data_IF_863548250286
#
_entry.id   IF_863548250286
#
_cell.length_a   1.000
_cell.length_b   1.000
_cell.length_c   1.000
_cell.angle_alpha   90.00
_cell.angle_beta   90.00
_cell.angle_gamma   90.00
#
_symmetry.space_group_name_H-M   'P 1'
#
loop_
_entity.id
_entity.type
_entity.pdbx_description
1 polymer ?
#
# COMPACT_ATOMS: atom_id res chain seq x y z
N UNK A 1 -4.84 14.76 -25.31
CA UNK A 1 -4.83 13.74 -24.06
C UNK A 1 -3.41 14.27 -23.39
N UNK A 2 -3.93 14.90 -21.97
CA UNK A 2 -2.69 14.78 -21.20
C UNK A 2 -1.98 13.51 -20.71
N UNK A 3 -0.64 13.73 -20.95
CA UNK A 3 0.18 12.66 -20.81
C UNK A 3 -0.12 12.09 -18.43
N UNK A 4 -0.25 11.24 -18.66
CA UNK A 4 -0.20 11.10 -17.28
C UNK A 4 1.26 10.21 -16.83
N UNK A 5 2.29 11.13 -15.94
CA UNK A 5 2.88 10.74 -15.43
C UNK A 5 3.10 10.05 -14.22
N UNK A 6 3.78 9.08 -14.06
CA UNK A 6 3.36 7.72 -13.23
C UNK A 6 4.50 7.89 -11.66
N UNK A 7 3.85 7.18 -11.27
CA UNK A 7 5.54 7.10 -9.75
C UNK A 7 4.86 5.82 -9.03
N UNK A 8 6.11 5.30 -8.76
CA UNK A 8 5.46 4.23 -7.94
C UNK A 8 5.20 4.92 -6.23
N UNK A 9 3.81 3.76 -5.64
CA UNK A 9 3.78 4.10 -4.27
C UNK A 9 3.55 2.38 -3.56
N UNK A 10 3.67 2.45 -2.45
CA UNK A 10 3.98 1.56 -1.76
C UNK A 10 3.13 1.26 -0.23
N UNK A 11 2.22 0.17 -1.01
CA UNK A 11 1.34 -0.45 0.68
C UNK A 11 1.72 -1.35 1.56
N UNK A 12 2.18 -0.12 2.99
CA UNK A 12 2.71 -1.33 3.75
C UNK A 12 2.70 -1.73 4.70
N UNK A 13 2.17 -3.16 5.63
CA UNK A 13 1.29 -3.77 6.10
C UNK A 13 2.06 -3.50 7.85
N UNK A 14 3.36 -2.99 7.96
CA UNK A 14 3.55 -3.22 9.04
C UNK A 14 3.24 -2.46 10.54
N UNK A 15 2.14 -1.78 10.07
CA UNK A 15 1.60 -0.72 11.08
C UNK A 15 0.40 -1.92 11.37
N UNK A 16 -0.54 -2.43 10.86
CA UNK A 16 -1.01 -3.07 11.34
C UNK A 16 -0.62 -4.75 11.41
N UNK A 17 0.00 -5.33 11.33
CA UNK A 17 1.18 -6.25 11.63
C UNK A 17 2.60 -6.13 12.17
N UNK A 18 2.44 -5.60 13.34
CA UNK A 18 3.46 -5.44 13.71
C UNK A 18 4.33 -6.52 14.67
N UNK A 19 3.39 -7.30 14.72
CA UNK A 19 4.09 -8.16 16.02
C UNK A 19 4.65 -9.41 14.80
N UNK A 20 5.14 -9.65 13.76
CA UNK A 20 5.27 -10.61 13.06
C UNK A 20 7.15 -10.81 13.12
N UNK A 21 7.25 -12.65 12.61
CA UNK A 21 8.83 -12.64 13.43
C UNK A 21 10.02 -11.94 12.54
N UNK A 22 10.95 -11.45 13.09
CA UNK A 22 11.95 -10.83 12.60
C UNK A 22 12.73 -11.09 11.13
N UNK A 23 12.72 -12.08 11.01
CA UNK A 23 13.67 -12.68 10.00
C UNK A 23 12.67 -13.24 9.20
N UNK A 24 11.82 -13.35 9.02
CA UNK A 24 10.34 -14.16 8.33
C UNK A 24 10.30 -12.70 7.23
N UNK A 25 9.75 -13.18 6.18
CA UNK A 25 8.77 -11.98 5.31
C UNK A 25 7.81 -11.50 6.09
N UNK A 26 6.79 -12.13 6.95
CA UNK A 26 5.73 -11.54 7.03
C UNK A 26 5.00 -11.06 5.77
N UNK A 27 3.88 -10.16 6.11
CA UNK A 27 2.88 -9.61 5.35
C UNK A 27 3.78 -8.28 4.10
N UNK A 28 4.43 -9.05 2.92
CA UNK A 28 4.96 -8.51 2.49
C UNK A 28 4.21 -7.24 1.70
N UNK A 29 4.66 -5.66 1.60
CA UNK A 29 4.34 -4.50 0.92
C UNK A 29 4.08 -4.59 -0.38
N UNK A 30 3.03 -3.81 -0.19
CA UNK A 30 2.25 -4.41 -2.22
C UNK A 30 2.96 -2.84 -2.89
N UNK A 31 3.44 -3.18 -4.17
CA UNK A 31 3.94 -1.80 -4.93
C UNK A 31 3.00 -1.96 -6.35
N UNK A 32 2.56 -0.46 -6.10
CA UNK A 32 1.87 -0.14 -7.30
C UNK A 32 2.17 1.35 -8.11
N UNK A 33 1.83 1.13 -9.10
CA UNK A 33 2.03 2.46 -10.20
C UNK A 33 1.03 2.67 -10.26
N UNK A 34 1.25 4.68 -9.99
CA UNK A 34 -0.04 5.61 -10.10
C UNK A 34 0.19 6.50 -10.95
N UNK A 35 -0.94 7.35 -11.01
CA UNK A 35 -0.61 9.03 -11.59
C UNK A 35 0.11 9.72 -10.63
N UNK A 36 1.33 10.65 -10.93
CA UNK A 36 2.11 11.03 -9.69
C UNK A 36 1.07 12.39 -9.26
N UNK A 37 0.19 12.85 -10.63
CA UNK A 37 -0.89 13.53 -9.57
C UNK A 37 -2.12 13.61 -8.78
N UNK A 38 -2.11 12.41 -8.76
CA UNK A 38 -3.43 11.51 -7.63
C UNK A 38 -2.48 11.08 -6.94
N UNK A 39 -1.21 11.42 -5.75
CA UNK A 39 -0.54 10.61 -5.05
C UNK A 39 -1.43 10.85 -3.52
N UNK A 40 -1.66 12.14 -3.47
CA UNK A 40 -2.28 12.62 -2.43
C UNK A 40 -3.44 11.82 -1.78
N UNK A 41 -4.61 11.74 -3.34
CA UNK A 41 -5.68 10.94 -3.11
C UNK A 41 -5.38 9.50 -2.69
N UNK A 42 -4.61 8.62 -3.71
CA UNK A 42 -3.93 7.48 -3.41
C UNK A 42 -3.71 6.77 -1.76
N UNK A 43 -3.04 8.38 -0.94
CA UNK A 43 -2.61 7.77 0.05
C UNK A 43 -4.20 8.39 1.32
N UNK A 44 -4.98 8.61 1.19
CA UNK A 44 -6.00 8.81 1.52
C UNK A 44 -6.75 7.49 1.33
N UNK A 45 -6.91 7.33 0.24
CA UNK A 45 -7.17 6.12 0.25
C UNK A 45 -6.98 4.53 0.93
N UNK A 46 -5.72 4.66 1.23
CA UNK A 46 -4.80 3.55 1.86
C UNK A 46 -4.93 3.50 3.11
N UNK A 47 -5.27 4.80 3.69
CA UNK A 47 -6.16 5.10 4.95
C UNK A 47 -7.43 4.61 5.45
N UNK A 48 -7.63 4.74 4.33
CA UNK A 48 -9.19 4.25 4.22
C UNK A 48 -9.73 2.81 4.20
N UNK A 49 -8.77 2.02 3.64
CA UNK A 49 -8.55 1.11 3.23
C UNK A 49 -8.32 0.04 4.53
N UNK A 50 -7.28 0.61 5.37
CA UNK A 50 -6.87 0.87 6.59
C UNK A 50 -8.23 0.39 7.65
N UNK A 51 -8.91 1.62 7.39
CA UNK A 51 -10.28 1.84 8.44
C UNK A 51 -11.15 0.76 8.03
N UNK A 52 -11.21 0.62 6.91
CA UNK A 52 -12.04 -0.55 6.25
C UNK A 52 -12.30 -1.83 6.53
N UNK A 53 -10.82 -2.05 6.84
CA UNK A 53 -10.51 -3.54 6.85
C UNK A 53 -10.56 -3.73 8.54
N UNK A 54 -9.98 -3.04 9.44
CA UNK A 54 -10.48 -2.87 10.85
C UNK A 54 -11.77 -3.01 11.22
N UNK A 55 -12.89 -2.75 10.67
CA UNK A 55 -14.14 -2.68 10.21
C UNK A 55 -14.67 -3.43 9.63
N UNK A 56 -14.27 -4.58 8.94
CA UNK A 56 -14.71 -5.63 8.50
C UNK A 56 -14.86 -6.77 9.37
N UNK A 57 -15.84 -7.35 9.93
CA UNK A 57 -16.62 -8.36 11.10
C UNK A 57 -16.33 -9.42 10.60
N UNK A 58 -16.32 -9.67 8.99
CA UNK A 58 -16.28 -11.10 8.24
C UNK A 58 -14.71 -11.30 8.27
N UNK A 59 -13.78 -10.42 7.91
CA UNK A 59 -12.18 -11.13 8.03
C UNK A 59 -12.13 -11.67 6.78
N UNK A 60 -12.99 -11.24 5.68
CA UNK A 60 -12.66 -11.83 4.47
C UNK A 60 -12.15 -11.18 2.90
N UNK A 61 -12.42 -10.07 3.64
CA UNK A 61 -11.21 -8.98 2.48
C UNK A 61 -9.82 -8.27 2.83
N UNK A 62 -9.03 -8.31 2.45
CA UNK A 62 -7.61 -8.13 2.70
C UNK A 62 -7.41 -6.53 2.74
N UNK A 63 -6.90 -5.54 3.34
CA UNK A 63 -6.32 -4.21 2.95
C UNK A 63 -6.06 -4.09 1.62
N UNK A 64 -5.18 -5.08 1.14
CA UNK A 64 -5.12 -4.53 -0.36
C UNK A 64 -6.28 -4.89 -1.76
N UNK A 65 -7.04 -5.60 -0.90
CA UNK A 65 -8.57 -6.12 -1.84
C UNK A 65 -9.08 -4.42 -1.31
N UNK A 66 -9.31 -3.90 -0.09
CA UNK A 66 -9.80 -2.63 -0.34
C UNK A 66 -9.35 -1.58 -0.91
N UNK A 67 -8.03 -1.42 -0.52
CA UNK A 67 -7.30 -0.24 -1.33
C UNK A 67 -7.81 -0.39 -2.53
N UNK A 68 -7.41 -0.90 -4.00
CA UNK A 68 -7.90 -1.30 -5.11
C UNK A 68 -9.24 -0.97 -5.57
N UNK A 69 -10.13 -1.58 -4.41
CA UNK A 69 -11.27 -1.40 -4.87
C UNK A 69 -11.90 0.36 -4.54
N UNK A 70 -10.84 0.87 -3.76
CA UNK A 70 -11.11 2.13 -3.54
C UNK A 70 -10.65 2.57 -4.29
N UNK A 71 -9.68 2.66 -5.04
CA UNK A 71 -9.22 3.32 -6.60
C UNK A 71 -9.86 2.97 -7.79
N UNK A 72 -10.72 1.96 -7.90
CA UNK A 72 -11.55 1.58 -8.64
C UNK A 72 -12.78 2.41 -8.93
N UNK A 73 -13.47 2.39 -7.61
CA UNK A 73 -14.28 3.63 -7.25
C UNK A 73 -14.39 5.23 -7.69
N UNK A 74 -13.10 5.35 -7.14
CA UNK A 74 -12.68 6.70 -7.86
C UNK A 74 -11.92 7.03 -8.89
N UNK A 75 -11.70 6.08 -9.53
CA UNK A 75 -11.57 5.90 -11.52
C UNK A 75 -10.16 6.55 -11.09
N UNK A 76 -9.09 5.83 -10.19
CA UNK A 76 -7.43 6.41 -10.38
C UNK A 76 -7.01 5.09 -10.63
N UNK A 77 -6.35 5.40 -11.98
CA UNK A 77 -5.69 4.35 -12.89
C UNK A 77 -4.54 3.61 -11.73
N UNK A 78 -4.57 2.89 -11.90
CA UNK A 78 -3.15 2.03 -10.95
C UNK A 78 -3.17 0.78 -11.92
N UNK A 79 -1.65 0.15 -11.61
CA UNK A 79 -0.75 -1.16 -12.06
C UNK A 79 -0.20 -1.86 -10.69
N UNK A 80 -0.73 -3.09 -10.26
CA UNK A 80 -0.22 -3.58 -9.04
C UNK A 80 1.20 -4.35 -9.62
N UNK A 81 2.74 -3.92 -9.20
CA UNK A 81 3.61 -4.12 -9.97
C UNK A 81 4.65 -5.52 -9.18
N UNK A 82 4.11 -5.77 -8.49
CA UNK A 82 4.86 -6.73 -7.11
C UNK A 82 4.94 -6.44 -5.69
N UNK A 83 5.41 -7.02 -4.97
CA UNK A 83 5.83 -6.64 -3.91
C UNK A 83 7.30 -6.37 -3.43
N UNK A 84 7.59 -6.17 -2.10
CA UNK A 84 8.80 -6.13 -1.62
C UNK A 84 9.31 -7.62 -0.60
N UNK A 85 9.96 -7.91 -1.00
CA UNK A 85 10.48 -9.28 -0.40
C UNK A 85 12.05 -9.24 0.55
N UNK A 86 11.20 -8.23 1.54
CA UNK A 86 12.59 -8.06 2.53
C UNK A 86 11.90 -8.31 4.01
N UNK A 87 12.79 -9.54 4.69
CA UNK A 87 12.53 -9.28 5.79
C UNK A 87 11.73 -8.29 7.12
N UNK A 88 10.82 -8.54 7.91
CA UNK A 88 10.09 -7.66 8.62
C UNK A 88 11.18 -6.51 9.64
N UNK A 89 12.21 -7.08 10.29
CA UNK A 89 12.71 -6.30 10.80
C UNK A 89 13.86 -5.37 10.09
N UNK A 90 14.01 -5.61 8.56
CA UNK A 90 14.82 -4.40 7.72
C UNK A 90 13.77 -3.40 7.39
N UNK A 91 12.79 -3.89 7.54
CA UNK A 91 11.23 -2.37 6.87
C UNK A 91 11.24 -1.23 8.05
N UNK A 92 11.62 -1.49 9.56
CA UNK A 92 11.55 -0.87 10.15
C UNK A 92 12.18 0.44 10.35
N UNK A 93 13.18 0.39 9.18
CA UNK A 93 14.75 1.43 9.08
C UNK A 93 14.55 2.13 8.02
N UNK A 94 12.93 2.96 7.04
CA UNK A 94 12.91 4.05 5.82
C UNK A 94 13.82 2.83 4.79
N UNK A 95 13.24 1.67 4.52
CA UNK A 95 13.89 0.73 3.63
C UNK A 95 13.54 1.48 2.30
N UNK A 96 13.43 2.57 2.00
CA UNK A 96 12.78 2.99 0.55
C UNK A 96 13.52 4.62 0.64
N UNK A 97 13.95 4.99 -0.61
CA UNK A 97 14.28 6.15 -0.87
C UNK A 97 13.50 7.26 -0.74
N UNK A 98 13.88 8.41 -0.23
CA UNK A 98 13.02 9.43 0.12
C UNK A 98 12.07 9.21 -0.82
N UNK A 99 12.56 9.73 -2.16
CA UNK A 99 11.48 10.02 -3.27
C UNK A 99 10.03 8.99 -3.93
N UNK A 100 10.40 7.80 -3.18
CA UNK A 100 9.05 6.81 -3.46
C UNK A 100 8.17 7.19 -2.37
N UNK A 101 7.03 7.56 -2.88
CA UNK A 101 5.58 7.41 -2.09
C UNK A 101 5.54 5.82 -1.51
N UNK A 102 4.89 6.06 0.05
CA UNK A 102 4.10 5.42 1.11
C UNK A 102 3.72 5.36 2.23
N UNK A 103 3.10 4.22 2.36
CA UNK A 103 1.90 4.48 3.87
C UNK A 103 2.32 3.02 4.14
N UNK A 104 2.65 3.30 5.43
CA UNK A 104 2.43 2.31 6.80
C UNK A 104 1.31 2.22 7.42
N UNK A 105 0.34 1.16 6.85
CA UNK A 105 -0.62 0.65 7.86
C UNK A 105 -0.87 -0.40 8.61
#
# INVERSE_FOLDING_TARGET
MEEITWTFFVLDFDDTFDNEEPDSLGCAPLVFMVPESQIDAVKYLAYDAHDAFHEDIECDTSIGEFFTNFLDENKIPYMEIGTISLPFIKRSCNYLADDIHMVSI
#
